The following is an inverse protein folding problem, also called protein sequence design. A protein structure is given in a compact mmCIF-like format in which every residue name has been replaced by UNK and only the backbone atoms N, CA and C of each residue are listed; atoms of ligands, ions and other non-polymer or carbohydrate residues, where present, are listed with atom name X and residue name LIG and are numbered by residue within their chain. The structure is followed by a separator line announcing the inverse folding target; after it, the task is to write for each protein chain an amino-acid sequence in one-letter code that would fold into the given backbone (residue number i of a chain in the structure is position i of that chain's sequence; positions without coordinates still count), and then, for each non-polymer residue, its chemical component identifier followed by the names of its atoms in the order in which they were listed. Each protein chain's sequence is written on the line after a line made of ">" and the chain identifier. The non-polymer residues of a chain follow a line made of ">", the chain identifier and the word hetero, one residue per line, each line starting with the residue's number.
data_IF_758888438855
#
_entry.id   IF_758888438855
#
_cell.length_a   1.000
_cell.length_b   1.000
_cell.length_c   1.000
_cell.angle_alpha   90.00
_cell.angle_beta   90.00
_cell.angle_gamma   90.00
#
_symmetry.space_group_name_H-M   'P 1'
#
loop_
_entity.id
_entity.type
_entity.pdbx_description
1 polymer ?
#
# COMPACT_ATOMS: atom_id res chain seq x y z
N UNK A 1 17.31 3.86 -52.28
CA UNK A 1 17.13 3.01 -50.77
C UNK A 1 15.77 2.09 -50.58
N UNK A 2 16.18 1.09 -50.57
CA UNK A 2 14.71 0.28 -50.35
C UNK A 2 14.31 0.22 -49.00
N UNK A 3 13.63 0.51 -48.13
CA UNK A 3 12.88 0.55 -46.80
C UNK A 3 12.59 -1.34 -46.83
N UNK A 4 13.42 -2.05 -46.37
CA UNK A 4 13.11 -3.49 -46.00
C UNK A 4 12.27 -3.76 -45.14
N UNK A 5 11.10 -3.37 -45.53
CA UNK A 5 9.77 -4.20 -44.23
C UNK A 5 9.74 -5.71 -43.55
N UNK A 6 10.40 -6.33 -42.71
CA UNK A 6 10.26 -7.31 -41.70
C UNK A 6 9.07 -7.58 -41.74
N UNK A 7 8.68 -8.77 -42.30
CA UNK A 7 7.12 -9.06 -42.00
C UNK A 7 7.67 -10.23 -40.76
N UNK A 8 6.93 -10.18 -39.87
CA UNK A 8 7.16 -11.35 -38.89
C UNK A 8 6.05 -12.11 -39.12
N UNK A 9 5.89 -13.64 -39.93
CA UNK A 9 5.02 -14.64 -39.55
C UNK A 9 4.01 -14.87 -38.88
N UNK A 10 2.70 -15.00 -39.52
CA UNK A 10 1.20 -15.24 -37.97
C UNK A 10 1.82 -16.16 -37.14
N UNK A 11 2.22 -17.12 -37.25
CA UNK A 11 2.41 -17.87 -36.29
C UNK A 11 4.03 -17.77 -35.52
N UNK A 12 4.53 -16.73 -35.30
CA UNK A 12 5.67 -16.28 -34.79
C UNK A 12 5.03 -15.09 -33.80
N UNK A 13 4.50 -14.70 -34.29
CA UNK A 13 3.27 -13.82 -33.69
C UNK A 13 2.36 -14.25 -32.50
N UNK A 14 1.58 -14.96 -33.25
CA UNK A 14 0.82 -16.87 -32.16
C UNK A 14 1.92 -16.75 -30.81
N UNK A 15 3.28 -17.05 -31.34
CA UNK A 15 3.77 -18.25 -30.52
C UNK A 15 4.20 -17.02 -29.54
N UNK A 16 4.64 -15.67 -29.91
CA UNK A 16 5.26 -14.90 -29.04
C UNK A 16 3.54 -14.09 -28.04
N UNK A 17 2.83 -14.31 -28.34
CA UNK A 17 1.28 -13.37 -27.94
C UNK A 17 1.67 -14.55 -26.52
N UNK A 18 1.38 -16.42 -27.18
CA UNK A 18 1.04 -17.36 -26.02
C UNK A 18 2.32 -17.37 -24.95
N UNK A 19 3.44 -16.97 -25.16
CA UNK A 19 4.39 -16.97 -24.09
C UNK A 19 4.17 -15.60 -23.12
N UNK A 20 4.03 -14.61 -23.99
CA UNK A 20 3.72 -13.78 -22.78
C UNK A 20 2.29 -13.98 -22.35
N UNK A 21 1.55 -14.58 -22.91
CA UNK A 21 0.13 -14.56 -21.63
C UNK A 21 0.61 -16.18 -20.70
N UNK A 22 1.61 -16.79 -21.13
CA UNK A 22 1.96 -17.89 -20.20
C UNK A 22 3.28 -16.84 -19.00
N UNK A 23 3.42 -16.08 -19.19
CA UNK A 23 4.31 -15.28 -18.22
C UNK A 23 3.87 -14.58 -17.04
N UNK A 24 2.36 -14.68 -16.39
CA UNK A 24 1.69 -14.76 -15.24
C UNK A 24 2.82 -14.98 -14.17
N UNK A 25 3.79 -14.09 -13.74
CA UNK A 25 4.34 -13.95 -12.39
C UNK A 25 3.17 -13.90 -11.27
N UNK A 26 3.23 -14.56 -10.12
CA UNK A 26 2.31 -14.01 -9.05
C UNK A 26 2.70 -12.83 -8.91
N UNK A 27 2.17 -12.22 -9.13
CA UNK A 27 1.91 -10.71 -8.12
C UNK A 27 2.61 -10.68 -6.89
N UNK A 28 3.55 -10.22 -6.27
CA UNK A 28 3.56 -9.84 -4.92
C UNK A 28 2.66 -9.32 -4.52
N UNK A 29 1.90 -9.28 -3.52
CA UNK A 29 0.91 -8.01 -3.09
C UNK A 29 2.12 -7.33 -2.00
N UNK A 30 1.54 -6.03 -2.28
CA UNK A 30 2.68 -5.11 -1.43
C UNK A 30 1.82 -3.96 -0.51
N UNK A 31 2.27 -4.25 0.84
CA UNK A 31 1.57 -3.69 1.52
C UNK A 31 2.22 -2.83 2.65
N UNK A 32 1.83 -1.31 2.32
CA UNK A 32 2.52 -0.35 3.84
C UNK A 32 1.60 0.10 4.91
N UNK A 33 2.66 -0.08 6.01
CA UNK A 33 1.11 0.09 6.91
C UNK A 33 2.20 1.10 8.05
N UNK A 34 1.04 2.24 8.25
CA UNK A 34 1.16 3.80 8.81
C UNK A 34 0.50 3.69 9.92
N UNK A 35 1.28 3.94 11.09
CA UNK A 35 0.68 3.86 11.89
C UNK A 35 2.00 4.57 13.66
N UNK A 36 1.49 3.61 14.60
CA UNK A 36 2.71 4.15 15.67
C UNK A 36 2.60 2.78 16.43
N UNK A 37 3.19 2.77 17.86
CA UNK A 37 3.29 1.70 18.77
C UNK A 37 2.50 0.46 18.50
N UNK A 38 0.96 0.87 17.97
CA UNK A 38 0.11 -0.27 18.37
C UNK A 38 0.15 -1.50 16.90
N UNK A 39 0.64 -0.76 15.86
CA UNK A 39 1.50 -1.20 14.43
C UNK A 39 2.68 -1.87 14.76
N UNK A 40 3.35 -1.40 15.75
CA UNK A 40 4.63 -1.87 16.07
C UNK A 40 4.52 -3.38 16.93
N UNK A 41 3.74 -3.52 18.16
CA UNK A 41 3.64 -4.41 19.30
C UNK A 41 3.64 -5.48 18.45
N UNK A 42 4.14 -6.72 19.21
CA UNK A 42 3.91 -8.12 18.26
C UNK A 42 4.46 -8.28 17.28
N UNK A 43 5.16 -7.47 16.56
CA UNK A 43 5.79 -7.26 15.23
C UNK A 43 4.26 -7.72 14.05
N UNK A 44 3.41 -6.85 14.52
CA UNK A 44 1.81 -6.71 13.67
C UNK A 44 1.87 -7.17 12.15
N UNK A 45 2.59 -6.02 11.60
CA UNK A 45 3.00 -6.24 10.14
C UNK A 45 3.46 -7.92 9.55
N UNK A 46 4.16 -8.25 10.33
CA UNK A 46 4.96 -10.06 10.28
C UNK A 46 4.08 -10.73 10.38
N UNK A 47 2.98 -10.48 11.53
CA UNK A 47 2.36 -11.62 11.84
C UNK A 47 1.08 -11.69 11.16
N UNK A 48 0.67 -10.67 10.33
CA UNK A 48 -0.34 -10.22 8.86
C UNK A 48 0.47 -11.14 7.45
N UNK A 49 2.04 -11.05 7.36
CA UNK A 49 2.57 -11.58 6.61
C UNK A 49 2.23 -13.27 7.21
N UNK A 50 2.56 -13.60 8.20
CA UNK A 50 3.16 -15.33 8.24
C UNK A 50 1.39 -15.78 8.14
N UNK A 51 0.37 -14.76 8.79
CA UNK A 51 -0.81 -15.10 8.41
C UNK A 51 -1.10 -15.33 6.65
N UNK A 52 -0.73 -14.49 5.78
CA UNK A 52 -1.02 -14.62 4.37
C UNK A 52 -0.29 -15.74 3.75
N UNK A 53 0.74 -16.41 4.33
CA UNK A 53 1.93 -17.56 4.15
C UNK A 53 0.19 -18.90 4.32
N UNK A 54 -0.16 -18.59 5.55
CA UNK A 54 -0.55 -20.03 5.85
C UNK A 54 -1.97 -20.35 4.82
N UNK A 55 -2.19 -18.77 4.13
CA UNK A 55 -3.58 -19.30 3.43
C UNK A 55 -2.66 -19.35 1.92
N UNK A 56 -1.61 -19.88 1.71
CA UNK A 56 -1.09 -19.95 0.15
C UNK A 56 -0.36 -18.58 -0.18
N UNK A 57 -0.66 -17.24 0.40
CA UNK A 57 -0.28 -15.64 -0.35
C UNK A 57 0.88 -15.72 0.35
N UNK A 58 1.92 -14.26 -0.45
CA UNK A 58 2.67 -13.66 0.18
C UNK A 58 2.79 -12.63 -0.15
N UNK A 59 3.33 -11.66 0.95
CA UNK A 59 3.35 -10.32 0.93
C UNK A 59 4.63 -9.53 0.95
N UNK A 60 4.63 -8.62 0.64
CA UNK A 60 5.72 -7.87 0.79
C UNK A 60 5.10 -6.51 1.33
N UNK A 61 5.65 -6.19 2.57
CA UNK A 61 5.44 -4.96 3.20
C UNK A 61 7.19 -4.29 4.14
N UNK A 62 6.03 -2.53 4.27
CA UNK A 62 7.04 -1.92 4.92
C UNK A 62 6.18 -1.04 5.86
N UNK A 63 6.84 -0.82 6.49
CA UNK A 63 6.71 0.09 7.75
C UNK A 63 6.75 1.72 8.33
N UNK A 64 5.53 2.73 8.27
CA UNK A 64 6.45 4.00 8.92
C UNK A 64 5.65 3.38 10.46
N UNK A 65 6.02 3.46 11.34
CA UNK A 65 5.64 3.29 12.97
C UNK A 65 6.51 3.93 13.91
N UNK A 66 6.48 5.23 14.28
CA UNK A 66 6.96 5.82 15.08
C UNK A 66 5.84 5.71 16.34
N UNK A 67 7.04 5.34 17.70
CA UNK A 67 5.81 5.56 18.64
C UNK A 67 4.78 7.08 18.94
N UNK A 68 3.60 6.35 19.37
CA UNK A 68 2.95 7.54 19.70
C UNK A 68 2.06 8.17 18.53
N UNK A 69 2.26 8.11 17.47
CA UNK A 69 2.50 9.48 16.43
C UNK A 69 0.90 9.36 16.14
N UNK A 70 0.72 9.92 15.74
CA UNK A 70 -0.90 10.50 15.06
C UNK A 70 -0.37 10.26 13.17
N UNK A 71 -1.79 10.29 12.43
CA UNK A 71 -2.05 10.67 11.13
C UNK A 71 -1.46 12.05 10.93
N UNK A 72 -2.39 13.04 11.65
CA UNK A 72 -1.85 14.05 11.40
C UNK A 72 -0.01 14.63 11.29
N UNK A 73 0.89 13.91 12.21
CA UNK A 73 2.06 14.06 12.12
C UNK A 73 2.89 12.90 10.95
N UNK A 74 2.20 12.09 10.52
CA UNK A 74 2.29 11.24 9.49
C UNK A 74 2.77 11.95 8.13
N UNK A 75 1.40 13.14 8.21
CA UNK A 75 1.35 13.83 6.98
C UNK A 75 2.52 14.79 6.51
N UNK A 76 3.67 14.67 7.36
CA UNK A 76 4.51 15.77 7.24
C UNK A 76 5.59 14.93 7.62
N UNK A 77 5.67 13.56 7.85
CA UNK A 77 6.80 12.93 8.25
C UNK A 77 7.86 12.22 6.90
N UNK A 78 8.92 12.60 6.89
CA UNK A 78 9.46 12.46 5.68
C UNK A 78 9.74 11.12 5.49
N UNK A 79 10.09 9.58 6.67
CA UNK A 79 10.09 8.24 6.17
C UNK A 79 8.42 7.81 5.44
N UNK A 80 7.38 8.34 6.30
CA UNK A 80 6.14 8.04 5.95
C UNK A 80 5.83 8.50 4.58
N UNK A 81 6.37 9.49 3.97
CA UNK A 81 6.34 10.28 2.99
C UNK A 81 7.21 9.59 1.72
N UNK A 82 8.74 9.47 2.20
CA UNK A 82 9.34 8.85 1.16
C UNK A 82 8.42 6.83 0.65
N UNK A 83 7.96 6.60 1.69
CA UNK A 83 7.19 5.28 1.43
C UNK A 83 6.22 5.28 0.72
N UNK A 84 5.70 6.41 0.47
CA UNK A 84 4.20 6.83 -0.01
C UNK A 84 4.61 6.82 -1.70
N UNK A 85 5.97 7.95 -1.67
CA UNK A 85 6.29 8.19 -2.93
C UNK A 85 6.72 7.01 -3.46
N UNK A 86 7.49 5.85 -3.20
CA UNK A 86 7.64 4.93 -3.49
C UNK A 86 7.00 4.01 -4.60
N UNK A 87 5.57 4.21 -4.20
CA UNK A 87 4.61 4.14 -5.05
C UNK A 87 3.83 2.59 -4.89
N UNK A 88 3.04 1.94 -6.24
CA UNK A 88 2.47 0.45 -6.66
C UNK A 88 2.51 -0.28 -5.15
N UNK A 89 2.21 0.28 -4.12
CA UNK A 89 1.53 -0.27 -3.57
C UNK A 89 -0.07 -0.55 -3.61
N UNK A 90 -0.54 -2.20 -3.08
CA UNK A 90 -1.91 -2.66 -3.36
C UNK A 90 -2.31 -2.25 -2.06
N UNK A 91 -2.00 -2.46 -0.80
CA UNK A 91 -2.87 -1.81 0.00
C UNK A 91 -1.81 -1.13 1.00
N UNK A 92 -2.22 -0.09 1.76
CA UNK A 92 -1.96 1.29 2.58
C UNK A 92 -2.73 0.94 3.71
N UNK A 93 -2.21 0.41 5.42
CA UNK A 93 -2.88 0.34 6.44
C UNK A 93 -2.97 1.88 7.00
N UNK A 94 -3.80 2.37 7.57
CA UNK A 94 -3.52 3.25 8.38
C UNK A 94 -4.40 3.27 9.68
N UNK A 95 -3.42 3.54 10.86
CA UNK A 95 -4.04 3.74 12.26
C UNK A 95 -3.70 4.80 12.86
N UNK A 96 -4.65 5.72 13.21
CA UNK A 96 -4.16 6.49 13.89
C UNK A 96 -4.39 6.21 15.69
N UNK A 97 -3.89 7.57 16.19
CA UNK A 97 -3.62 7.08 17.54
C UNK A 97 -4.81 7.17 18.54
N UNK A 98 -4.50 5.79 19.24
CA UNK A 98 -5.19 5.58 20.26
C UNK A 98 -7.05 5.68 19.86
N UNK A 99 -7.83 6.56 20.95
CA UNK A 99 -9.10 6.65 20.88
C UNK A 99 -9.75 7.90 19.83
N UNK A 100 -8.34 8.33 19.39
CA UNK A 100 -9.07 9.92 18.37
C UNK A 100 -9.90 9.82 17.19
N UNK A 101 -10.00 8.27 16.59
CA UNK A 101 -11.60 8.15 16.05
C UNK A 101 -12.58 7.73 16.51
N UNK A 102 -12.57 7.80 17.96
CA UNK A 102 -13.53 7.42 18.87
C UNK A 102 -14.52 8.30 19.77
N UNK A 103 -13.04 9.49 19.89
CA UNK A 103 -14.04 11.20 20.28
C UNK A 103 -15.36 11.31 19.74
N UNK A 104 -15.52 12.46 20.57
CA UNK A 104 -16.92 13.26 20.12
C UNK A 104 -17.04 13.95 19.03
N UNK A 105 -18.03 13.52 18.05
CA UNK A 105 -18.27 13.88 16.84
C UNK A 105 -17.28 15.04 16.21
N UNK A 106 -17.03 16.28 17.49
CA UNK A 106 -16.61 17.88 16.89
C UNK A 106 -15.44 18.09 17.16
N UNK A 107 -14.70 16.83 17.82
CA UNK A 107 -13.35 16.76 17.82
C UNK A 107 -12.45 15.44 16.57
N UNK A 108 -13.54 14.43 16.45
CA UNK A 108 -13.47 13.58 15.18
C UNK A 108 -13.53 14.36 14.11
N UNK A 109 -13.98 15.51 13.98
CA UNK A 109 -13.70 16.22 12.47
C UNK A 109 -12.38 17.42 12.57
N UNK A 110 -12.19 17.56 13.48
CA UNK A 110 -11.75 18.38 13.76
C UNK A 110 -9.87 17.70 14.03
N UNK A 111 -9.79 16.46 14.13
CA UNK A 111 -8.49 15.89 14.81
C UNK A 111 -7.86 14.44 13.95
N UNK A 112 -9.11 14.16 13.14
CA UNK A 112 -9.07 12.86 12.23
C UNK A 112 -8.97 12.81 10.90
N UNK A 113 -10.47 13.53 10.58
CA UNK A 113 -11.06 13.74 9.11
C UNK A 113 -10.25 14.18 8.22
N UNK A 114 -9.63 15.65 8.61
CA UNK A 114 -8.42 16.13 7.46
C UNK A 114 -7.26 15.42 7.05
N UNK A 115 -6.84 14.79 8.18
CA UNK A 115 -5.68 14.01 8.30
C UNK A 115 -5.77 12.54 7.49
N UNK A 116 -7.16 11.73 8.27
CA UNK A 116 -7.17 10.63 7.10
C UNK A 116 -7.50 11.32 5.76
N UNK A 117 -8.09 12.15 5.05
CA UNK A 117 -8.13 12.38 3.92
C UNK A 117 -7.07 13.04 3.27
N UNK A 118 -6.25 14.10 4.34
CA UNK A 118 -4.36 14.01 3.37
C UNK A 118 -3.90 12.82 3.00
N UNK A 119 -3.80 12.06 4.08
CA UNK A 119 -3.40 10.76 4.04
C UNK A 119 -3.95 9.68 2.51
N UNK A 120 -5.40 9.72 2.51
CA UNK A 120 -6.06 9.16 1.45
C UNK A 120 -5.24 9.56 0.15
N UNK A 121 -5.24 10.99 0.06
CA UNK A 121 -5.10 11.75 -0.92
C UNK A 121 -3.39 11.55 -1.64
N UNK A 122 -2.82 11.42 -0.63
CA UNK A 122 -1.05 11.01 -0.64
C UNK A 122 -1.23 9.50 -1.13
N UNK A 123 -1.85 8.92 -0.54
CA UNK A 123 -1.76 6.66 -1.27
C UNK A 123 -2.40 7.00 -2.77
N UNK A 124 -3.27 7.69 -3.04
CA UNK A 124 -3.84 7.59 -4.35
C UNK A 124 -2.95 8.52 -5.35
N UNK A 125 -2.05 9.54 -4.46
CA UNK A 125 -1.71 10.47 -5.56
C UNK A 125 0.00 9.69 -6.17
N UNK A 126 0.31 8.78 -5.48
CA UNK A 126 1.27 7.84 -5.85
C UNK A 126 0.97 6.20 -6.37
N UNK A 127 0.37 5.87 -5.44
CA UNK A 127 -0.43 4.56 -5.70
C UNK A 127 -1.96 4.42 -6.28
N UNK A 128 -2.67 4.41 -7.36
CA UNK A 128 -3.86 5.26 -7.76
C UNK A 128 -4.81 4.08 -7.62
N UNK A 129 -4.18 3.30 -7.81
CA UNK A 129 -5.10 1.57 -7.45
C UNK A 129 -4.80 1.14 -6.05
N UNK A 130 -4.29 1.67 -4.87
CA UNK A 130 -3.99 1.25 -3.95
C UNK A 130 -5.28 1.18 -2.85
N UNK A 131 -5.10 0.11 -2.27
CA UNK A 131 -6.91 0.33 -1.13
C UNK A 131 -6.47 0.80 0.31
N UNK A 132 -6.93 1.70 0.81
CA UNK A 132 -6.81 2.34 1.84
C UNK A 132 -7.39 1.37 2.84
N UNK A 133 -7.09 0.61 3.69
CA UNK A 133 -7.09 -0.06 5.14
C UNK A 133 -7.40 0.82 6.27
N UNK A 134 -8.10 0.66 7.27
CA UNK A 134 -8.00 0.91 8.63
C UNK A 134 -7.59 -0.06 9.61
N UNK A 135 -6.70 0.41 10.30
CA UNK A 135 -6.61 -0.58 11.32
C UNK A 135 -6.86 -0.16 12.70
N UNK A 136 -8.48 -0.10 12.51
CA UNK A 136 -9.56 0.34 13.90
C UNK A 136 -9.25 -0.03 15.26
N UNK A 137 -8.52 0.58 16.26
CA UNK A 137 -8.13 0.74 17.36
C UNK A 137 -9.33 -0.55 18.39
N UNK A 138 -9.28 0.32 19.58
CA UNK A 138 -10.45 -0.05 20.50
C UNK A 138 -10.81 1.17 21.29
#
# INVERSE_FOLDING_TARGET
>A
MKKLMIYAPLPIILLAFVIAVLQTSAKTIRVLFIGNSYTAVNNLPEVVKQVTQSAGNDIEYQASIPGGTTLWQHTTNPVTLQLLQEGNWDFVVLQEQSQIPSFPDGQVEQEFFPHVITMDSLIHAYSPCAKTVFYVTW
#
